data_IF_525407904346
#
_entry.id   IF_525407904346
#
_cell.length_a   1.000
_cell.length_b   1.000
_cell.length_c   1.000
_cell.angle_alpha   90.00
_cell.angle_beta   90.00
_cell.angle_gamma   90.00
#
_symmetry.space_group_name_H-M   'P 1'
#
loop_
_entity.id
_entity.type
_entity.pdbx_description
1 polymer ?
#
# COMPACT_ATOMS: atom_id res chain seq x y z
N UNK A 1 -1.83 9.59 88.37
CA UNK A 1 -2.49 10.45 87.27
C UNK A 1 -1.18 11.13 86.96
N UNK A 2 -0.44 11.47 85.94
CA UNK A 2 0.20 12.53 85.09
C UNK A 2 0.58 11.77 83.88
N UNK A 3 0.30 11.85 82.66
CA UNK A 3 0.64 12.12 81.23
C UNK A 3 1.44 13.13 80.99
N UNK A 4 2.79 12.50 80.05
CA UNK A 4 3.13 13.55 79.18
C UNK A 4 3.49 12.68 77.95
N UNK A 5 3.05 12.30 77.00
CA UNK A 5 2.56 13.80 75.59
C UNK A 5 4.03 12.94 74.92
N UNK A 6 4.19 11.98 73.33
CA UNK A 6 4.76 11.98 72.35
C UNK A 6 4.39 13.31 70.92
N UNK A 7 5.12 13.58 70.82
CA UNK A 7 4.70 14.42 69.02
C UNK A 7 5.13 13.55 68.94
N UNK A 8 3.96 13.19 67.46
CA UNK A 8 4.16 12.22 66.37
C UNK A 8 4.15 13.63 65.36
N UNK A 9 5.59 13.92 64.52
CA UNK A 9 5.70 14.74 63.38
C UNK A 9 4.75 14.03 62.47
N UNK A 10 3.72 14.64 61.86
CA UNK A 10 3.74 13.96 60.36
C UNK A 10 3.91 14.57 59.57
N UNK A 11 4.57 13.66 58.51
CA UNK A 11 5.47 14.28 57.47
C UNK A 11 4.14 13.61 56.28
N UNK A 12 3.69 14.73 55.56
CA UNK A 12 3.10 14.19 54.15
C UNK A 12 3.83 13.64 53.05
N UNK A 13 2.83 12.15 52.86
CA UNK A 13 3.00 11.48 51.83
C UNK A 13 2.14 11.81 51.00
N UNK A 14 3.10 12.52 49.85
CA UNK A 14 2.59 12.89 48.56
C UNK A 14 2.44 11.66 47.70
N UNK A 15 1.23 11.08 47.30
CA UNK A 15 1.05 10.21 46.61
C UNK A 15 1.17 11.44 45.19
N UNK A 16 2.54 10.26 44.63
CA UNK A 16 2.74 10.33 42.81
C UNK A 16 1.86 10.26 42.03
N UNK A 17 0.99 10.59 41.48
CA UNK A 17 -0.11 9.88 40.41
C UNK A 17 1.01 9.31 39.47
N UNK A 18 1.34 8.26 38.92
CA UNK A 18 1.63 8.12 37.65
C UNK A 18 0.95 8.90 36.32
N UNK A 19 1.54 9.70 35.74
CA UNK A 19 1.48 10.30 34.76
C UNK A 19 1.07 9.29 33.50
N UNK A 20 0.08 8.98 32.53
CA UNK A 20 -0.16 7.96 31.61
C UNK A 20 1.03 8.83 30.68
N UNK A 21 2.29 8.44 30.69
CA UNK A 21 2.83 8.16 29.72
C UNK A 21 2.38 7.84 28.38
N UNK A 22 2.20 8.41 27.45
CA UNK A 22 1.55 8.05 25.96
C UNK A 22 2.39 6.87 25.55
N UNK A 23 1.48 5.61 25.60
CA UNK A 23 1.93 4.43 25.04
C UNK A 23 1.75 4.96 23.33
N UNK A 24 2.44 5.42 22.82
CA UNK A 24 2.45 5.45 21.01
C UNK A 24 2.67 3.94 21.38
N UNK A 25 1.30 2.82 20.87
CA UNK A 25 1.68 2.10 20.51
C UNK A 25 1.35 2.23 18.75
N UNK A 26 2.48 2.69 18.08
CA UNK A 26 2.59 2.34 16.84
C UNK A 26 3.11 1.03 16.79
N UNK A 27 2.22 0.31 16.74
CA UNK A 27 2.64 -1.19 16.01
C UNK A 27 3.27 -1.06 14.89
N UNK A 28 4.10 -0.99 14.75
CA UNK A 28 5.41 -1.18 13.27
C UNK A 28 4.78 -2.61 12.68
N UNK A 29 4.31 -2.33 11.33
CA UNK A 29 3.88 -2.98 10.79
C UNK A 29 4.94 -3.70 10.48
N UNK A 30 5.16 -5.35 10.32
CA UNK A 30 5.72 -6.12 9.37
C UNK A 30 6.25 -5.74 8.38
N UNK A 31 7.69 -5.81 7.69
CA UNK A 31 7.85 -5.55 6.65
C UNK A 31 7.20 -6.09 5.38
N UNK A 32 7.13 -7.02 5.71
CA UNK A 32 5.24 -8.03 4.57
C UNK A 32 4.61 -7.39 4.37
N UNK A 33 4.05 -6.96 5.82
CA UNK A 33 2.58 -6.37 6.14
C UNK A 33 2.59 -5.02 4.82
N UNK A 34 3.72 -4.35 5.32
CA UNK A 34 4.06 -3.16 4.47
C UNK A 34 4.24 -3.26 3.02
N UNK A 35 4.86 -4.35 2.48
CA UNK A 35 5.24 -4.51 0.75
C UNK A 35 3.67 -5.04 0.38
N UNK A 36 2.87 -6.01 1.17
CA UNK A 36 1.47 -6.02 0.62
C UNK A 36 0.92 -5.05 0.31
N UNK A 37 0.45 -4.32 0.93
CA UNK A 37 -0.16 -2.52 1.45
C UNK A 37 -0.20 -2.09 0.03
N UNK A 38 1.77 -1.52 -0.25
CA UNK A 38 2.37 -1.37 -1.19
C UNK A 38 2.19 -2.12 -2.78
N UNK A 39 1.69 -3.01 -2.61
CA UNK A 39 1.28 -4.32 -3.83
C UNK A 39 -0.15 -3.63 -4.11
N UNK A 40 -0.91 -3.37 -3.01
CA UNK A 40 -2.39 -3.01 -3.17
C UNK A 40 -2.47 -1.91 -4.28
N UNK A 41 -1.52 -1.55 -3.59
CA UNK A 41 -1.63 0.89 -3.82
C UNK A 41 -1.05 0.58 -5.37
N UNK A 42 -0.07 -0.10 -5.75
CA UNK A 42 0.36 -0.43 -7.05
C UNK A 42 -0.73 -0.64 -7.82
N UNK A 43 -1.68 -1.86 -7.28
CA UNK A 43 -2.59 -2.55 -8.15
C UNK A 43 -4.00 -1.53 -8.45
N UNK A 44 -4.04 -1.13 -7.23
CA UNK A 44 -5.75 -0.56 -7.22
C UNK A 44 -5.75 0.52 -6.93
N UNK A 45 -5.02 1.44 -6.29
CA UNK A 45 -4.59 2.60 -6.09
C UNK A 45 -4.16 3.87 -7.08
N UNK A 46 -3.04 3.30 -7.94
CA UNK A 46 -2.48 3.94 -8.72
C UNK A 46 -3.79 4.20 -10.32
N UNK A 47 -3.54 5.25 -11.16
CA UNK A 47 -3.79 4.96 -12.27
C UNK A 47 -2.45 4.56 -12.99
N UNK A 48 -2.74 4.14 -14.40
CA UNK A 48 -1.77 3.21 -15.14
C UNK A 48 -0.52 3.84 -15.44
N UNK A 49 -0.74 5.43 -15.76
CA UNK A 49 0.93 5.99 -15.82
C UNK A 49 1.33 6.12 -14.59
N UNK A 50 1.01 6.11 -13.47
CA UNK A 50 1.71 6.68 -12.37
C UNK A 50 2.32 5.15 -11.54
N UNK A 51 1.62 4.11 -12.32
CA UNK A 51 1.72 2.65 -11.77
C UNK A 51 3.29 2.12 -12.96
N UNK A 52 3.17 3.24 -14.12
CA UNK A 52 4.17 2.77 -15.50
C UNK A 52 5.37 3.40 -14.53
N UNK A 53 5.04 4.42 -14.03
CA UNK A 53 6.43 5.23 -13.30
C UNK A 53 7.05 4.57 -12.33
N UNK A 54 6.19 3.88 -11.76
CA UNK A 54 6.67 3.32 -10.29
C UNK A 54 7.77 1.94 -10.62
N UNK A 55 7.23 1.37 -11.94
CA UNK A 55 7.69 0.45 -12.69
C UNK A 55 8.87 0.68 -13.13
N UNK A 56 9.28 1.45 -14.20
CA UNK A 56 10.33 2.21 -14.65
C UNK A 56 11.46 2.81 -13.51
N UNK A 57 10.86 3.12 -12.33
CA UNK A 57 12.03 3.31 -11.35
C UNK A 57 12.16 2.53 -10.31
N UNK A 58 11.69 1.14 -10.95
CA UNK A 58 11.66 -0.50 -10.40
C UNK A 58 11.47 0.09 -8.56
N UNK A 59 10.69 0.57 -8.05
CA UNK A 59 10.61 1.12 -6.85
C UNK A 59 9.28 0.70 -6.60
N UNK A 60 8.82 -0.18 -5.03
CA UNK A 60 10.19 -0.83 -4.31
C UNK A 60 11.01 -1.91 -5.11
N UNK A 61 11.88 -1.59 -4.91
CA UNK A 61 12.86 -2.82 -5.40
C UNK A 61 12.72 -4.44 -4.68
N UNK A 62 12.05 -4.15 -3.94
CA UNK A 62 11.76 -5.73 -2.66
C UNK A 62 10.77 -6.25 -3.89
N UNK A 63 9.54 -5.97 -4.49
CA UNK A 63 8.87 -6.60 -5.22
C UNK A 63 9.30 -7.06 -6.29
N UNK A 64 8.65 -7.69 -6.88
CA UNK A 64 9.01 -8.53 -8.76
C UNK A 64 8.49 -7.50 -9.33
N UNK A 65 9.26 -7.18 -10.64
CA UNK A 65 8.70 -6.11 -11.30
C UNK A 65 9.00 -7.03 -12.58
N UNK A 66 9.23 -8.59 -12.93
CA UNK A 66 9.39 -9.25 -13.47
C UNK A 66 8.27 -9.13 -14.89
N UNK A 67 8.21 -9.16 -16.02
CA UNK A 67 7.09 -9.14 -16.96
C UNK A 67 7.24 -9.82 -18.15
N UNK A 68 6.64 -10.38 -18.86
CA UNK A 68 7.00 -10.75 -20.59
C UNK A 68 6.22 -10.40 -20.89
N UNK A 69 5.08 -9.48 -20.82
CA UNK A 69 4.10 -8.65 -21.56
C UNK A 69 2.93 -9.27 -21.81
N UNK A 70 2.49 -8.99 -23.12
CA UNK A 70 1.13 -9.55 -23.52
C UNK A 70 1.54 -10.70 -24.68
N UNK A 71 2.66 -11.19 -24.28
CA UNK A 71 2.98 -12.25 -24.82
C UNK A 71 1.40 -14.03 -25.09
N UNK A 72 1.03 -13.82 -23.85
CA UNK A 72 0.04 -14.80 -23.39
C UNK A 72 -1.35 -14.20 -23.63
N UNK A 73 -1.84 -12.14 -24.06
CA UNK A 73 -2.51 -11.78 -23.77
C UNK A 73 -3.45 -12.33 -25.13
N UNK A 74 -4.78 -11.84 -25.14
CA UNK A 74 -5.63 -11.70 -26.35
C UNK A 74 -5.17 -10.78 -27.41
N UNK A 75 -5.50 -11.60 -28.75
CA UNK A 75 -4.82 -10.30 -29.95
C UNK A 75 -5.84 -8.24 -29.64
N UNK A 76 -5.13 -7.56 -30.17
CA UNK A 76 -5.57 -6.49 -29.75
C UNK A 76 -6.00 -5.56 -31.11
N UNK A 77 -7.01 -6.16 -31.26
CA UNK A 77 -7.63 -5.88 -32.83
C UNK A 77 -7.60 -4.21 -32.75
N UNK A 78 -7.58 -3.46 -31.73
CA UNK A 78 -7.76 -1.91 -31.77
C UNK A 78 -6.67 -1.22 -31.80
N UNK A 79 -5.41 -1.70 -31.35
CA UNK A 79 -3.90 -1.16 -31.45
C UNK A 79 -3.92 -0.27 -30.92
N UNK A 80 -4.77 -0.32 -29.58
CA UNK A 80 -4.03 0.42 -28.51
C UNK A 80 -2.86 -0.18 -27.62
N UNK A 81 -1.45 0.81 -26.99
CA UNK A 81 -0.89 0.44 -26.06
C UNK A 81 -1.21 -0.12 -25.07
N UNK A 82 -1.88 -1.79 -25.02
CA UNK A 82 -1.97 -1.97 -23.67
C UNK A 82 -0.59 -3.06 -22.85
N UNK A 83 0.48 -2.81 -23.63
CA UNK A 83 1.76 -3.40 -22.98
C UNK A 83 1.84 -3.27 -21.75
N UNK A 84 1.58 -1.89 -21.07
CA UNK A 84 1.39 -1.32 -19.83
C UNK A 84 0.52 -2.19 -18.72
N UNK A 85 -0.75 -1.97 -19.41
CA UNK A 85 -1.61 -3.18 -18.38
C UNK A 85 -1.06 -4.18 -18.16
N UNK A 86 -0.82 -5.04 -19.66
CA UNK A 86 -0.42 -6.52 -19.10
C UNK A 86 0.85 -6.36 -17.93
N UNK A 87 2.01 -5.59 -18.04
CA UNK A 87 2.64 -5.56 -17.12
C UNK A 87 2.28 -5.03 -15.59
N UNK A 88 1.31 -4.62 -15.54
CA UNK A 88 0.72 -4.05 -14.45
C UNK A 88 -0.29 -5.95 -13.72
N UNK A 89 -1.14 -6.22 -14.76
CA UNK A 89 -1.15 -8.01 -14.82
C UNK A 89 -0.73 -8.75 -14.33
N UNK A 90 0.95 -8.68 -15.14
CA UNK A 90 2.15 -9.34 -14.25
C UNK A 90 2.49 -9.38 -13.01
N UNK A 91 2.62 -8.39 -13.01
CA UNK A 91 3.29 -7.75 -11.23
C UNK A 91 2.47 -7.97 -10.41
N UNK A 92 0.74 -7.62 -10.69
CA UNK A 92 -0.13 -8.64 -10.00
C UNK A 92 -0.16 -9.85 -9.13
N UNK A 93 -0.24 -10.93 -10.28
CA UNK A 93 -0.12 -12.21 -10.27
C UNK A 93 1.30 -12.78 -9.25
N UNK A 94 2.58 -12.04 -9.81
CA UNK A 94 3.20 -12.61 -9.81
C UNK A 94 3.93 -12.50 -7.95
N UNK A 95 3.89 -11.05 -7.60
CA UNK A 95 3.35 -10.54 -5.80
C UNK A 95 2.87 -10.72 -5.39
N UNK A 96 1.47 -11.35 -5.64
CA UNK A 96 0.43 -11.96 -4.97
C UNK A 96 0.93 -13.69 -4.63
N UNK A 97 1.80 -14.09 -5.51
CA UNK A 97 1.89 -15.16 -5.26
C UNK A 97 3.36 -15.47 -4.39
N UNK A 98 4.16 -14.34 -4.65
CA UNK A 98 5.06 -14.68 -3.69
C UNK A 98 4.96 -13.99 -2.04
N UNK A 99 3.35 -13.24 -1.81
CA UNK A 99 3.05 -13.12 -0.66
C UNK A 99 2.15 -13.93 -0.25
N UNK A 100 1.70 -14.84 -0.93
CA UNK A 100 0.98 -16.16 -0.35
C UNK A 100 -0.57 -15.98 -0.44
N UNK A 101 -0.63 -14.68 -1.08
CA UNK A 101 -2.23 -14.36 -1.34
C UNK A 101 -2.86 -14.52 -2.04
N UNK A 102 -2.03 -15.30 -3.24
CA UNK A 102 -3.16 -15.50 -4.64
C UNK A 102 -4.12 -16.13 -4.62
N UNK A 103 -5.47 -15.98 -3.99
CA UNK A 103 -6.72 -16.68 -4.49
C UNK A 103 -7.45 -16.57 -5.08
N UNK A 104 -8.32 -17.26 -5.06
CA UNK A 104 -9.22 -17.00 -6.44
C UNK A 104 -9.81 -15.44 -6.97
N UNK A 105 -10.70 -15.50 -5.35
CA UNK A 105 -10.70 -13.59 -5.22
C UNK A 105 -10.02 -12.47 -5.27
N UNK A 106 -8.52 -12.89 -5.22
CA UNK A 106 -7.45 -11.92 -5.62
C UNK A 106 -7.49 -11.91 -7.22
N UNK A 107 -7.31 -13.18 -7.73
CA UNK A 107 -7.29 -13.55 -9.35
C UNK A 107 -7.92 -12.50 -9.60
N UNK A 108 -9.24 -12.71 -9.45
CA UNK A 108 -10.64 -12.08 -10.45
C UNK A 108 -10.39 -10.68 -9.77
N UNK A 109 -10.42 -9.54 -9.15
CA UNK A 109 -9.84 -8.77 -8.79
C UNK A 109 -8.69 -8.13 -9.50
N UNK A 110 -7.58 -9.02 -10.09
CA UNK A 110 -6.33 -8.09 -10.56
C UNK A 110 -6.72 -8.63 -12.11
N UNK A 111 -7.71 -9.79 -12.78
CA UNK A 111 -8.22 -10.02 -13.63
C UNK A 111 -9.29 -8.84 -14.36
N UNK A 112 -9.99 -8.23 -12.94
CA UNK A 112 -10.89 -7.49 -13.53
C UNK A 112 -10.42 -5.91 -13.63
N UNK A 113 -8.94 -5.54 -12.78
CA UNK A 113 -8.10 -4.17 -12.74
C UNK A 113 -7.79 -4.17 -14.57
N UNK A 114 -7.12 -5.52 -15.05
CA UNK A 114 -6.17 -5.70 -16.70
C UNK A 114 -7.67 -5.28 -17.39
N UNK A 115 -8.49 -5.82 -17.19
CA UNK A 115 -10.26 -5.30 -18.11
C UNK A 115 -10.55 -4.01 -18.36
N UNK A 116 -10.59 -3.27 -17.42
CA UNK A 116 -10.88 -1.42 -17.37
C UNK A 116 -9.86 -1.06 -18.04
N UNK A 117 -8.30 -1.54 -17.68
CA UNK A 117 -7.61 -1.06 -18.83
C UNK A 117 -7.56 -1.05 -20.21
N UNK A 118 -7.98 -2.42 -20.21
CA UNK A 118 -7.86 -2.68 -21.64
C UNK A 118 -9.29 -2.30 -22.37
N UNK A 119 -10.13 -2.69 -21.83
CA UNK A 119 -12.20 -1.98 -22.46
C UNK A 119 -11.58 -0.75 -22.35
N UNK A 120 -11.41 -0.03 -21.23
CA UNK A 120 -11.11 1.74 -21.49
C UNK A 120 -9.25 1.82 -21.50
N UNK A 121 -9.02 1.59 -22.93
CA UNK A 121 -7.41 2.12 -22.76
C UNK A 121 -7.95 4.36 -22.21
N UNK A 122 -6.55 4.47 -21.36
CA UNK A 122 -6.72 5.77 -21.06
C UNK A 122 -6.18 6.30 -22.22
N UNK A 123 -7.52 6.82 -23.09
CA UNK A 123 -6.95 8.01 -23.71
C UNK A 123 -6.86 9.10 -23.01
N UNK A 124 -5.38 9.84 -23.22
CA UNK A 124 -5.11 10.98 -22.16
C UNK A 124 -6.71 12.21 -22.35
N UNK A 125 -8.03 12.06 -22.20
CA UNK A 125 -8.62 12.85 -22.07
C UNK A 125 -8.26 14.01 -21.21
N UNK A 126 -8.17 14.98 -21.70
CA UNK A 126 -7.56 16.17 -21.43
C UNK A 126 -6.90 16.81 -19.89
N UNK A 127 -5.68 16.94 -20.52
CA UNK A 127 -4.87 17.60 -18.78
C UNK A 127 -5.41 19.01 -18.48
N UNK A 128 -6.34 18.91 -17.62
CA UNK A 128 -7.04 20.24 -16.94
C UNK A 128 -5.04 21.08 -16.41
N UNK A 129 -4.40 21.57 -17.18
CA UNK A 129 -3.51 22.19 -17.07
C UNK A 129 -2.64 22.82 -18.06
N UNK A 130 -2.83 22.85 -19.84
CA UNK A 130 -2.53 23.42 -21.16
C UNK A 130 -3.31 24.84 -21.17
N UNK A 131 -2.98 25.84 -20.10
CA UNK A 131 -3.14 27.56 -20.85
C UNK A 131 -2.21 27.44 -21.59
N UNK A 132 -2.74 27.47 -22.97
CA UNK A 132 -2.25 27.90 -24.08
C UNK A 132 -2.10 29.84 -23.57
N UNK A 133 -0.87 30.16 -23.92
CA UNK A 133 -0.12 31.36 -23.70
C UNK A 133 -0.34 31.97 -25.63
#
# INVERSE_FOLDING_TARGET
MKANSFLIALLPTALAIPLPTPNEGATSLSESQRLQSITDELMFGLELPDFTARREANDPPQLDWYSDGCTRAPSNPLGFPFQRACERHDFGYQNYRIQGRFTKAAKAQIDLRFKEEYDFPFVPSFSPGICFC
#
